data_IF_007791773407
#
_entry.id   IF_007791773407
#
_cell.length_a   1.000
_cell.length_b   1.000
_cell.length_c   1.000
_cell.angle_alpha   90.00
_cell.angle_beta   90.00
_cell.angle_gamma   90.00
#
_symmetry.space_group_name_H-M   'P 1'
#
loop_
_entity.id
_entity.type
_entity.pdbx_description
1 polymer ?
#
# COMPACT_ATOMS: atom_id res chain seq x y z
N UNK A 1 8.98 -39.82 85.94
CA UNK A 1 9.68 -38.11 85.55
C UNK A 1 11.43 -38.33 85.02
N UNK A 2 11.34 -39.21 83.83
CA UNK A 2 12.37 -38.17 83.40
C UNK A 2 13.70 -38.05 82.65
N UNK A 3 14.63 -38.07 82.46
CA UNK A 3 15.26 -39.09 82.23
C UNK A 3 16.86 -38.82 81.86
N UNK A 4 17.68 -40.31 82.22
CA UNK A 4 18.67 -40.56 81.28
C UNK A 4 20.09 -39.44 80.20
N UNK A 5 21.28 -38.96 81.02
CA UNK A 5 22.31 -38.52 79.94
C UNK A 5 22.63 -39.75 79.12
N UNK A 6 22.52 -39.39 77.77
CA UNK A 6 23.37 -39.88 76.84
C UNK A 6 23.88 -38.89 75.46
N UNK A 7 24.82 -39.31 74.99
CA UNK A 7 25.43 -38.67 73.44
C UNK A 7 25.64 -37.60 73.02
N UNK A 8 26.97 -37.02 72.86
CA UNK A 8 27.71 -35.94 71.94
C UNK A 8 28.06 -36.92 71.15
N UNK A 9 27.54 -37.07 69.92
CA UNK A 9 28.21 -37.56 68.85
C UNK A 9 28.23 -36.32 67.72
N UNK A 10 29.64 -36.08 67.52
CA UNK A 10 29.68 -35.19 66.30
C UNK A 10 29.29 -35.41 65.38
N UNK A 11 29.28 -34.23 64.73
CA UNK A 11 28.28 -34.17 63.21
C UNK A 11 29.93 -33.52 62.26
N UNK A 12 30.34 -34.48 61.58
CA UNK A 12 30.97 -33.89 60.52
C UNK A 12 30.34 -33.23 59.60
N UNK A 13 30.94 -31.92 59.38
CA UNK A 13 30.47 -31.21 57.76
C UNK A 13 31.11 -31.88 57.34
N UNK A 14 30.41 -32.41 55.79
CA UNK A 14 29.81 -32.68 55.05
C UNK A 14 30.29 -31.29 53.71
N UNK A 15 30.86 -30.83 53.34
CA UNK A 15 30.88 -29.83 52.40
C UNK A 15 29.99 -29.91 51.40
N UNK A 16 29.29 -29.68 50.39
CA UNK A 16 28.94 -29.73 49.27
C UNK A 16 29.74 -29.98 47.82
N UNK A 17 29.48 -30.77 47.10
CA UNK A 17 30.12 -30.58 45.90
C UNK A 17 29.49 -30.49 45.20
N UNK A 18 30.27 -29.17 44.54
CA UNK A 18 30.08 -28.33 43.69
C UNK A 18 30.10 -29.21 42.36
N UNK A 19 28.88 -29.25 41.76
CA UNK A 19 29.08 -30.00 39.94
C UNK A 19 29.82 -28.97 38.97
N UNK A 20 30.79 -29.81 38.68
CA UNK A 20 31.83 -28.93 37.82
C UNK A 20 30.93 -28.73 36.31
N UNK A 21 30.51 -27.95 36.22
CA UNK A 21 29.80 -27.68 35.03
C UNK A 21 30.53 -27.66 33.70
N UNK A 22 30.14 -28.85 32.61
CA UNK A 22 30.97 -28.95 31.29
C UNK A 22 30.02 -27.57 30.84
N UNK A 23 31.10 -27.21 29.98
CA UNK A 23 31.14 -25.96 29.37
C UNK A 23 30.23 -26.78 27.88
N UNK A 24 28.99 -26.02 28.27
CA UNK A 24 28.16 -25.63 26.97
C UNK A 24 28.79 -25.60 25.60
N UNK A 25 28.75 -26.88 24.39
CA UNK A 25 29.13 -26.03 23.19
C UNK A 25 28.63 -24.73 22.49
N UNK A 26 29.16 -23.84 22.42
CA UNK A 26 28.31 -22.71 22.13
C UNK A 26 28.02 -23.00 21.04
N UNK A 27 26.49 -22.78 20.71
CA UNK A 27 25.91 -23.26 19.50
C UNK A 27 26.03 -22.08 18.00
N UNK A 28 26.28 -22.20 17.13
CA UNK A 28 27.22 -21.20 15.99
C UNK A 28 25.78 -20.59 15.56
N UNK A 29 24.69 -20.43 16.65
CA UNK A 29 23.48 -19.08 16.32
C UNK A 29 24.18 -18.16 15.94
N UNK A 30 25.06 -17.41 15.94
CA UNK A 30 25.40 -16.20 16.33
C UNK A 30 26.31 -15.47 15.34
N UNK A 31 25.61 -15.54 14.18
CA UNK A 31 26.78 -14.84 13.12
C UNK A 31 26.31 -14.43 11.75
N UNK A 32 24.42 -14.89 11.83
CA UNK A 32 23.56 -14.24 10.60
C UNK A 32 23.27 -12.24 11.08
N UNK A 33 24.15 -11.75 11.26
CA UNK A 33 24.08 -10.29 11.11
C UNK A 33 23.70 -9.88 9.73
N UNK A 34 22.19 -9.91 9.68
CA UNK A 34 21.86 -9.95 8.10
C UNK A 34 21.87 -8.55 7.50
N UNK A 35 23.05 -8.04 6.77
CA UNK A 35 23.31 -6.80 6.23
C UNK A 35 21.89 -6.19 5.86
N UNK A 36 21.69 -4.81 6.75
CA UNK A 36 20.43 -4.20 6.34
C UNK A 36 20.39 -3.55 5.36
N UNK A 37 21.43 -3.46 4.21
CA UNK A 37 21.78 -3.18 2.94
C UNK A 37 21.56 -4.43 1.91
N UNK A 38 21.21 -5.67 2.00
CA UNK A 38 21.03 -6.60 1.42
C UNK A 38 20.19 -5.98 0.63
N UNK A 39 20.33 -5.16 -0.58
CA UNK A 39 19.65 -4.90 -1.34
C UNK A 39 18.19 -5.82 -1.89
N UNK A 40 16.70 -5.13 -2.24
CA UNK A 40 15.68 -6.26 -2.60
C UNK A 40 16.20 -6.83 -3.68
N UNK A 41 16.11 -7.95 -4.31
CA UNK A 41 16.00 -8.49 -5.63
C UNK A 41 15.19 -7.80 -6.42
N UNK A 42 15.87 -7.06 -7.64
CA UNK A 42 15.07 -6.31 -8.49
C UNK A 42 13.92 -7.46 -9.66
N UNK A 43 14.60 -8.74 -9.73
CA UNK A 43 13.71 -9.93 -10.50
C UNK A 43 12.49 -9.93 -10.41
N UNK A 44 11.57 -10.41 -8.85
CA UNK A 44 10.25 -10.31 -8.42
C UNK A 44 9.27 -9.35 -8.91
N UNK A 45 10.40 -8.58 -8.94
CA UNK A 45 9.49 -6.56 -9.29
C UNK A 45 9.18 -6.49 -10.83
N UNK A 46 10.26 -6.48 -11.61
CA UNK A 46 10.39 -7.11 -12.90
C UNK A 46 9.17 -8.13 -13.45
N UNK A 47 9.53 -9.12 -12.85
CA UNK A 47 8.45 -10.20 -13.12
C UNK A 47 7.06 -10.04 -12.89
N UNK A 48 6.58 -9.33 -11.45
CA UNK A 48 5.52 -8.53 -11.53
C UNK A 48 5.05 -7.64 -12.73
N UNK A 49 6.31 -6.62 -12.94
CA UNK A 49 5.68 -5.53 -13.77
C UNK A 49 5.46 -6.29 -15.28
N UNK A 50 6.22 -7.63 -16.00
CA UNK A 50 5.91 -8.03 -17.02
C UNK A 50 5.00 -8.97 -17.26
N UNK A 51 4.34 -9.13 -16.23
CA UNK A 51 2.67 -9.69 -16.17
C UNK A 51 1.94 -8.59 -16.26
N UNK A 52 2.25 -7.71 -15.40
CA UNK A 52 0.48 -7.03 -14.37
C UNK A 52 0.53 -5.76 -16.25
N UNK A 53 1.35 -4.98 -16.35
CA UNK A 53 1.20 -3.76 -17.63
C UNK A 53 0.58 -5.14 -19.17
N UNK A 54 1.27 -6.22 -19.33
CA UNK A 54 0.82 -6.60 -20.67
C UNK A 54 -0.38 -7.59 -20.57
N UNK A 55 -0.88 -8.13 -19.28
CA UNK A 55 -2.18 -8.35 -18.82
C UNK A 55 -3.06 -7.55 -19.07
N UNK A 56 -2.83 -5.92 -18.36
CA UNK A 56 -3.93 -4.74 -18.20
C UNK A 56 -3.88 -4.47 -19.85
N UNK A 57 -3.05 -4.16 -20.34
CA UNK A 57 -2.97 -3.56 -21.80
C UNK A 57 -3.97 -4.10 -22.63
N UNK A 58 -3.77 -5.98 -22.16
CA UNK A 58 -4.72 -6.73 -23.52
C UNK A 58 -6.34 -7.17 -22.92
N UNK A 59 -5.96 -7.01 -21.74
CA UNK A 59 -7.49 -6.98 -20.89
C UNK A 59 -8.54 -5.57 -21.43
N UNK A 60 -7.87 -4.74 -21.01
CA UNK A 60 -8.72 -3.16 -21.34
C UNK A 60 -8.79 -2.86 -22.29
N UNK A 61 -7.72 -3.12 -23.05
CA UNK A 61 -7.85 -2.77 -24.89
C UNK A 61 -9.22 -3.49 -25.39
N UNK A 62 -9.24 -4.95 -24.87
CA UNK A 62 -9.91 -5.55 -25.39
C UNK A 62 -11.68 -5.27 -25.18
N UNK A 63 -11.77 -4.29 -23.71
CA UNK A 63 -12.94 -4.20 -23.54
C UNK A 63 -13.60 -3.14 -24.97
N UNK A 64 -12.80 -1.84 -24.85
CA UNK A 64 -12.60 -0.82 -25.88
C UNK A 64 -12.86 -1.73 -27.15
N UNK A 65 -12.46 -2.27 -27.60
CA UNK A 65 -12.36 -2.82 -29.24
C UNK A 65 -13.55 -3.75 -29.49
N UNK A 66 -14.17 -4.20 -28.39
CA UNK A 66 -15.13 -5.11 -28.61
C UNK A 66 -16.83 -4.25 -28.29
N UNK A 67 -16.24 -3.03 -27.27
CA UNK A 67 -17.63 -2.60 -26.84
C UNK A 67 -18.26 -2.81 -25.75
N UNK A 68 -17.59 -3.48 -24.88
CA UNK A 68 -17.81 -4.14 -23.79
C UNK A 68 -17.73 -3.69 -22.35
N UNK A 69 -18.54 -3.58 -21.83
CA UNK A 69 -18.78 -3.26 -20.47
C UNK A 69 -17.44 -3.38 -19.75
N UNK A 70 -17.00 -2.09 -19.45
CA UNK A 70 -15.28 -2.32 -19.11
C UNK A 70 -15.06 -2.76 -17.19
N UNK A 71 -16.09 -2.98 -16.72
CA UNK A 71 -16.11 -3.28 -15.31
C UNK A 71 -15.87 -4.91 -15.09
N UNK A 72 -16.14 -6.21 -16.36
CA UNK A 72 -15.32 -7.70 -16.13
C UNK A 72 -14.03 -7.68 -16.41
N UNK A 73 -13.33 -6.72 -17.47
CA UNK A 73 -11.97 -6.02 -17.58
C UNK A 73 -11.18 -5.71 -16.78
N UNK A 74 -11.74 -4.92 -16.12
CA UNK A 74 -10.78 -4.23 -14.56
C UNK A 74 -10.75 -5.68 -13.57
N UNK A 75 -11.87 -6.31 -13.24
CA UNK A 75 -12.01 -6.90 -12.11
C UNK A 75 -11.03 -8.21 -12.92
N UNK A 76 -10.59 -9.12 -14.23
CA UNK A 76 -9.94 -9.87 -14.94
C UNK A 76 -8.48 -9.19 -14.61
N UNK A 77 -8.67 -7.78 -15.26
CA UNK A 77 -6.81 -7.10 -14.75
C UNK A 77 -6.25 -7.28 -13.33
N UNK A 78 -7.13 -6.93 -12.84
CA UNK A 78 -6.98 -7.21 -10.95
C UNK A 78 -6.66 -8.47 -10.72
N UNK A 79 -7.54 -9.76 -10.79
CA UNK A 79 -7.21 -10.67 -10.51
C UNK A 79 -5.70 -11.05 -11.01
N UNK A 80 -5.92 -11.06 -12.62
CA UNK A 80 -4.95 -12.37 -13.33
C UNK A 80 -3.60 -10.74 -13.81
N UNK A 81 -3.78 -10.18 -13.42
CA UNK A 81 -2.47 -9.15 -13.53
C UNK A 81 -2.26 -8.80 -12.71
N UNK A 82 -2.57 -8.55 -11.24
CA UNK A 82 -2.50 -7.72 -10.37
C UNK A 82 -2.60 -8.94 -9.09
N UNK A 83 -3.47 -9.51 -8.38
CA UNK A 83 -3.78 -10.25 -7.41
C UNK A 83 -2.82 -12.12 -7.28
N UNK A 84 -3.02 -12.31 -8.35
CA UNK A 84 -2.47 -13.54 -8.59
C UNK A 84 -0.69 -13.51 -8.75
N UNK A 85 -0.31 -12.97 -9.54
CA UNK A 85 1.27 -12.90 -9.84
C UNK A 85 1.65 -12.34 -8.44
N UNK A 86 1.11 -11.39 -7.61
CA UNK A 86 1.91 -10.74 -6.21
C UNK A 86 1.22 -12.14 -5.80
N UNK A 87 0.79 -12.84 -4.85
CA UNK A 87 0.66 -13.51 -4.50
C UNK A 87 1.80 -14.72 -4.17
N UNK A 88 1.65 -14.97 -6.05
CA UNK A 88 2.63 -16.43 -6.20
C UNK A 88 3.99 -15.36 -5.78
N UNK A 89 4.45 -14.21 -6.11
CA UNK A 89 6.06 -13.89 -5.63
C UNK A 89 6.01 -13.61 -4.23
N UNK A 90 4.79 -13.06 -3.61
CA UNK A 90 4.78 -13.11 -1.75
C UNK A 90 5.35 -14.20 -1.51
N UNK A 91 4.53 -15.64 -1.91
CA UNK A 91 5.13 -16.24 -1.37
C UNK A 91 6.03 -17.31 -1.41
N UNK A 92 6.90 -17.02 -2.88
CA UNK A 92 8.41 -17.25 -2.93
C UNK A 92 9.79 -16.25 -2.21
N UNK A 93 9.10 -14.90 -1.28
CA UNK A 93 9.78 -14.33 -0.88
C UNK A 93 9.91 -14.42 0.37
N UNK A 94 11.47 -14.95 0.41
CA UNK A 94 11.55 -14.88 2.38
C UNK A 94 11.54 -14.33 3.02
N UNK A 95 11.49 -12.69 2.85
CA UNK A 95 11.89 -11.76 3.26
C UNK A 95 10.27 -11.05 3.99
N UNK A 96 8.97 -11.39 3.68
CA UNK A 96 7.69 -10.83 3.52
C UNK A 96 7.21 -12.31 3.93
N UNK A 97 6.14 -12.37 4.53
CA UNK A 97 4.87 -13.76 4.48
C UNK A 97 3.96 -13.02 3.76
N UNK A 98 3.35 -13.64 2.92
CA UNK A 98 1.08 -13.72 2.73
C UNK A 98 0.78 -13.16 3.72
N UNK A 99 1.30 -13.95 4.96
CA UNK A 99 -0.22 -13.70 6.12
C UNK A 99 -0.09 -12.74 7.04
N UNK A 100 1.26 -11.57 6.84
CA UNK A 100 1.24 -10.92 7.15
C UNK A 100 0.75 -9.27 6.45
N UNK A 101 1.47 -9.56 4.85
CA UNK A 101 0.60 -8.54 3.79
C UNK A 101 -0.97 -8.77 3.88
N UNK A 102 -1.81 -10.09 3.86
CA UNK A 102 -3.22 -10.19 4.11
C UNK A 102 -3.16 -9.66 5.73
N UNK A 103 -2.70 -9.98 6.49
CA UNK A 103 -2.90 -9.03 8.08
C UNK A 103 -2.98 -7.54 7.76
N UNK A 104 -2.23 -7.07 6.98
CA UNK A 104 -2.38 -5.27 6.93
C UNK A 104 -3.35 -5.33 5.71
N UNK A 105 -4.14 -5.72 5.72
CA UNK A 105 -5.31 -5.03 4.75
C UNK A 105 -6.80 -5.42 5.52
N UNK A 106 -6.42 -5.10 6.68
CA UNK A 106 -7.94 -6.06 7.49
C UNK A 106 -7.18 -4.63 9.00
N UNK A 107 -6.18 -4.54 9.69
CA UNK A 107 -5.35 -3.95 9.90
C UNK A 107 -5.45 -2.40 10.46
N UNK A 108 -6.02 -1.82 11.46
CA UNK A 108 -6.12 -0.35 11.29
C UNK A 108 -4.77 0.33 11.40
N UNK A 109 -4.63 2.09 11.00
CA UNK A 109 -3.33 2.51 11.09
C UNK A 109 -3.16 2.70 12.98
N UNK A 110 -1.31 2.97 12.78
CA UNK A 110 -1.35 3.53 14.05
C UNK A 110 -0.46 4.50 13.95
N UNK A 111 -0.69 5.86 14.22
CA UNK A 111 -2.22 6.42 15.32
C UNK A 111 -2.98 6.21 13.88
N UNK A 112 -4.22 5.48 14.50
CA UNK A 112 -5.90 4.96 14.48
C UNK A 112 -6.14 6.42 13.97
N UNK A 113 -6.36 7.45 14.75
CA UNK A 113 -6.55 8.92 13.53
C UNK A 113 -6.10 8.90 12.01
N UNK A 114 -5.42 8.49 11.71
CA UNK A 114 -5.01 8.80 10.11
C UNK A 114 -6.17 7.72 9.32
N UNK A 115 -7.12 7.10 9.91
CA UNK A 115 -8.08 6.66 9.24
C UNK A 115 -8.79 7.93 8.71
N UNK A 116 -9.12 9.00 9.33
CA UNK A 116 -9.88 9.63 9.00
C UNK A 116 -9.23 10.56 7.93
N UNK A 117 -8.12 10.97 7.57
CA UNK A 117 -7.95 11.56 6.79
C UNK A 117 -7.17 11.07 5.41
N UNK A 118 -7.35 9.56 5.53
CA UNK A 118 -7.37 8.65 4.54
C UNK A 118 -8.81 8.67 3.71
N UNK A 119 -9.75 8.83 4.69
CA UNK A 119 -10.95 8.51 3.87
C UNK A 119 -11.34 9.29 3.37
N UNK A 120 -11.23 10.82 4.21
CA UNK A 120 -12.03 12.14 3.64
C UNK A 120 -10.89 13.40 2.98
N UNK A 121 -9.61 13.33 3.46
CA UNK A 121 -8.86 14.48 2.97
C UNK A 121 -8.57 14.61 1.45
N UNK A 122 -8.87 13.82 0.78
CA UNK A 122 -8.70 14.10 -0.72
C UNK A 122 -10.24 14.44 -0.72
N UNK A 123 -11.12 13.72 -0.80
CA UNK A 123 -12.75 14.38 -1.26
C UNK A 123 -13.36 15.94 -1.01
N UNK A 124 -12.78 15.84 0.85
CA UNK A 124 -13.03 16.94 1.20
C UNK A 124 -12.56 18.46 0.72
N UNK A 125 -11.00 18.06 0.22
CA UNK A 125 -10.33 19.29 -0.31
C UNK A 125 -11.06 19.23 -1.36
N UNK A 126 -10.97 18.71 -2.28
CA UNK A 126 -11.41 18.20 -3.91
C UNK A 126 -12.87 19.14 -3.69
N UNK A 127 -13.97 18.42 -3.33
CA UNK A 127 -15.55 19.16 -3.22
C UNK A 127 -14.97 20.58 -2.78
N UNK A 128 -14.07 20.79 -1.71
CA UNK A 128 -14.29 22.99 -1.29
C UNK A 128 -13.65 23.51 -2.47
N UNK A 129 -12.39 22.65 -3.17
CA UNK A 129 -12.10 23.27 -4.22
C UNK A 129 -13.29 23.29 -5.47
N UNK A 130 -13.81 22.44 -5.49
CA UNK A 130 -14.63 22.39 -6.38
C UNK A 130 -16.26 23.78 -6.35
N UNK A 131 -16.35 23.52 -5.36
CA UNK A 131 -17.48 24.40 -4.72
C UNK A 131 -17.35 25.82 -5.25
N UNK A 132 -15.89 25.98 -4.77
CA UNK A 132 -14.79 27.26 -5.01
C UNK A 132 -14.75 27.75 -6.43
N UNK A 133 -15.74 27.08 -7.63
CA UNK A 133 -15.56 26.95 -9.11
C UNK A 133 -16.52 27.08 -9.56
N UNK A 134 -17.59 26.70 -8.47
CA UNK A 134 -19.54 26.50 -8.89
C UNK A 134 -19.60 25.24 -9.71
N UNK A 135 -18.74 24.14 -9.16
CA UNK A 135 -19.18 22.76 -9.87
C UNK A 135 -19.11 21.64 -8.83
N UNK A 136 -19.78 21.77 -7.67
CA UNK A 136 -20.49 20.82 -6.90
C UNK A 136 -22.07 20.42 -7.69
N UNK A 137 -22.48 19.34 -7.22
CA UNK A 137 -23.74 18.99 -7.47
C UNK A 137 -24.64 19.21 -6.00
N UNK A 138 -25.32 20.11 -6.32
CA UNK A 138 -26.68 21.33 -5.93
C UNK A 138 -26.97 20.33 -4.86
N UNK A 139 -27.35 18.83 -4.71
CA UNK A 139 -27.84 17.67 -3.35
C UNK A 139 -26.82 17.68 -2.74
N UNK A 140 -26.24 18.09 -1.81
CA UNK A 140 -25.05 17.55 -0.83
C UNK A 140 -25.68 16.21 -0.19
N UNK A 141 -26.69 15.98 0.08
CA UNK A 141 -27.10 14.88 0.51
C UNK A 141 -27.10 13.45 -0.10
N UNK A 142 -27.54 13.97 -1.22
CA UNK A 142 -27.79 12.47 -2.64
C UNK A 142 -25.72 12.49 -2.83
N UNK A 143 -25.07 13.37 -2.60
CA UNK A 143 -23.73 13.45 -3.27
C UNK A 143 -22.97 12.85 -2.25
N UNK A 144 -23.25 12.59 -0.92
CA UNK A 144 -22.61 11.99 0.26
C UNK A 144 -22.93 10.99 0.22
N UNK A 145 -24.34 10.09 -0.05
CA UNK A 145 -24.74 8.90 -0.17
C UNK A 145 -24.04 8.32 -1.44
N UNK A 146 -23.96 9.29 -2.40
CA UNK A 146 -23.14 8.39 -3.74
C UNK A 146 -21.93 8.36 -3.66
N UNK A 147 -20.88 9.03 -2.80
CA UNK A 147 -19.83 9.09 -2.57
C UNK A 147 -19.82 7.94 -1.74
N UNK A 148 -20.24 8.06 -0.75
CA UNK A 148 -20.28 6.82 0.65
C UNK A 148 -20.34 5.52 -0.52
N UNK A 149 -21.50 5.36 -1.17
CA UNK A 149 -21.56 3.95 -1.81
C UNK A 149 -20.49 3.27 -2.71
N UNK A 150 -20.07 4.64 -3.41
CA UNK A 150 -18.32 4.27 -4.66
C UNK A 150 -16.92 3.83 -4.04
N UNK A 151 -17.00 4.51 -2.75
CA UNK A 151 -15.69 4.39 -2.35
C UNK A 151 -16.11 3.16 -1.34
N UNK A 152 -17.17 3.04 -0.66
CA UNK A 152 -16.70 1.50 -0.06
C UNK A 152 -17.25 0.34 -1.29
N UNK A 153 -17.97 0.34 -2.30
CA UNK A 153 -17.59 -0.30 -3.01
C UNK A 153 -16.58 -0.43 -3.82
N UNK A 154 -15.48 0.16 -3.90
CA UNK A 154 -14.28 0.76 -4.59
C UNK A 154 -13.22 -0.27 -3.85
N UNK A 155 -13.31 0.08 -2.17
CA UNK A 155 -12.79 -0.26 -1.09
C UNK A 155 -12.72 -1.53 -1.14
N UNK A 156 -13.61 -2.10 -1.19
CA UNK A 156 -14.12 -3.76 -0.94
C UNK A 156 -13.69 -4.45 -2.29
N UNK A 157 -14.45 -4.09 -3.42
CA UNK A 157 -14.45 -4.95 -4.64
C UNK A 157 -13.04 -4.93 -5.08
N UNK A 158 -12.26 -3.28 -5.25
CA UNK A 158 -11.05 -3.14 -6.01
C UNK A 158 -9.68 -2.56 -5.50
N UNK A 159 -10.08 -1.68 -4.26
CA UNK A 159 -8.75 -0.84 -3.75
C UNK A 159 -8.03 -1.80 -3.05
N UNK A 160 -8.50 -2.70 -1.88
CA UNK A 160 -8.16 -3.76 -1.30
C UNK A 160 -6.91 -4.28 -2.30
N UNK A 161 -7.48 -5.01 -2.84
CA UNK A 161 -6.78 -5.85 -4.23
C UNK A 161 -5.69 -5.43 -4.52
N UNK A 162 -6.31 -4.09 -5.03
CA UNK A 162 -5.17 -3.93 -5.91
C UNK A 162 -4.07 -3.06 -4.91
N UNK A 163 -4.23 -2.41 -3.94
CA UNK A 163 -3.09 -2.06 -3.16
C UNK A 163 -2.41 -2.90 -2.31
N UNK A 164 -3.35 -3.97 -2.11
CA UNK A 164 -2.15 -5.49 -1.84
C UNK A 164 -0.86 -5.83 -3.14
N UNK A 165 -1.46 -5.91 -4.27
CA UNK A 165 -0.66 -5.72 -5.31
C UNK A 165 0.46 -4.67 -5.14
N UNK A 166 -0.10 -3.37 -5.26
CA UNK A 166 0.75 -2.23 -5.99
C UNK A 166 1.58 -2.08 -4.38
N UNK A 167 0.76 -1.63 -3.44
CA UNK A 167 1.51 -1.20 -2.00
C UNK A 167 2.16 -2.24 -0.85
N UNK A 168 1.15 -3.54 -0.54
CA UNK A 168 1.81 -4.69 -0.21
C UNK A 168 2.72 -5.22 -0.76
N UNK A 169 3.00 -5.66 -1.69
CA UNK A 169 3.74 -6.45 -2.81
C UNK A 169 4.70 -5.54 -3.38
N UNK A 170 5.09 -4.72 -4.57
CA UNK A 170 5.68 -4.03 -5.58
C UNK A 170 6.18 -2.83 -5.00
N UNK A 171 5.74 -1.59 -4.59
CA UNK A 171 6.33 -0.42 -3.66
C UNK A 171 6.89 -0.66 -2.68
N UNK A 172 6.20 -1.46 -1.25
CA UNK A 172 7.18 -1.56 -0.40
C UNK A 172 9.19 -2.04 -0.82
N UNK A 173 8.83 -3.00 -1.64
CA UNK A 173 10.08 -3.92 -2.40
C UNK A 173 10.72 -2.78 -3.05
N UNK A 174 9.99 -1.88 -4.38
CA UNK A 174 10.64 -1.07 -4.63
C UNK A 174 11.22 0.11 -3.87
N UNK A 175 10.89 0.32 -3.15
CA UNK A 175 10.86 1.44 -1.77
C UNK A 175 12.49 0.88 -0.88
N UNK A 176 12.35 0.25 -0.34
CA UNK A 176 13.36 -0.48 0.09
C UNK A 176 14.81 -1.16 -0.76
N UNK A 177 14.47 -0.96 -2.19
CA UNK A 177 15.47 -1.00 -3.03
C UNK A 177 16.07 0.50 -3.53
N UNK A 178 15.18 1.62 -3.99
CA UNK A 178 15.57 2.49 -4.43
C UNK A 178 15.26 4.17 -3.95
N UNK A 179 15.10 3.64 -2.09
CA UNK A 179 14.53 4.68 -1.14
C UNK A 179 12.94 4.98 -1.66
N UNK A 180 12.15 5.82 -0.55
CA UNK A 180 10.40 6.36 -0.68
C UNK A 180 10.98 6.57 -2.11
N UNK A 181 11.31 7.89 -2.55
CA UNK A 181 11.12 8.81 -3.97
C UNK A 181 11.38 7.85 -5.21
N UNK A 182 12.12 7.12 -5.57
CA UNK A 182 12.53 6.30 -6.05
C UNK A 182 11.49 5.00 -6.50
N UNK A 183 11.16 4.52 -5.12
CA UNK A 183 10.30 3.38 -4.92
C UNK A 183 8.53 3.70 -5.76
N UNK A 184 8.51 5.25 -4.57
CA UNK A 184 7.28 5.65 -5.20
C UNK A 184 6.62 6.30 -6.86
N UNK A 185 7.34 6.56 -7.42
CA UNK A 185 7.59 7.01 -8.87
C UNK A 185 7.97 5.91 -9.62
N UNK A 186 9.00 4.76 -9.66
CA UNK A 186 8.77 3.98 -10.75
C UNK A 186 7.14 2.84 -10.59
N UNK A 187 6.61 3.08 -9.27
CA UNK A 187 5.31 2.65 -8.94
C UNK A 187 4.23 3.43 -9.70
N UNK A 188 4.30 4.51 -9.93
CA UNK A 188 3.43 5.24 -10.56
C UNK A 188 3.56 5.45 -12.22
N UNK A 189 4.94 4.96 -12.82
CA UNK A 189 4.80 5.29 -14.21
C UNK A 189 4.25 3.85 -14.13
N UNK A 190 4.73 2.61 -13.87
CA UNK A 190 3.54 1.20 -13.72
C UNK A 190 2.52 0.95 -13.67
N UNK A 191 1.65 1.60 -12.91
CA UNK A 191 0.63 2.24 -12.33
C UNK A 191 -0.05 3.09 -13.32
N UNK A 192 0.48 3.81 -13.75
CA UNK A 192 0.04 4.65 -14.75
C UNK A 192 -0.11 3.85 -16.13
N UNK A 193 0.85 2.82 -16.57
CA UNK A 193 1.64 2.15 -17.86
C UNK A 193 0.28 1.25 -17.66
N UNK A 194 -0.13 0.22 -16.68
CA UNK A 194 -1.11 -0.70 -16.82
C UNK A 194 -2.33 0.04 -17.18
N UNK A 195 -2.69 1.34 -16.90
CA UNK A 195 -3.63 2.46 -17.26
C UNK A 195 -4.04 3.30 -18.73
N UNK A 196 -2.82 3.06 -19.16
CA UNK A 196 -2.78 3.65 -20.40
C UNK A 196 -3.97 3.23 -21.61
N UNK A 197 -3.93 1.91 -21.37
CA UNK A 197 -5.35 1.72 -22.57
C UNK A 197 -6.36 2.51 -22.19
N UNK A 198 -6.72 2.75 -21.27
CA UNK A 198 -8.07 3.84 -21.05
C UNK A 198 -8.13 5.42 -21.29
N UNK A 199 -6.91 5.67 -21.52
CA UNK A 199 -6.24 6.88 -22.40
C UNK A 199 -6.99 7.29 -23.77
N UNK A 200 -7.37 5.83 -24.39
CA UNK A 200 -8.08 6.08 -25.82
C UNK A 200 -9.17 5.73 -25.80
N UNK A 201 -9.80 5.48 -24.20
CA UNK A 201 -11.99 5.73 -24.51
C UNK A 201 -12.24 6.90 -24.91
N UNK A 202 -13.20 6.91 -25.75
CA UNK A 202 -14.04 8.17 -26.39
C UNK A 202 -13.08 9.44 -26.37
N UNK A 203 -11.68 8.83 -27.19
CA UNK A 203 -10.67 10.13 -27.52
C UNK A 203 -10.96 10.80 -28.94
N UNK A 204 -11.14 11.94 -29.28
CA UNK A 204 -11.31 12.25 -30.71
C UNK A 204 -9.70 12.52 -31.35
N UNK A 205 -9.24 12.45 -30.84
CA UNK A 205 -7.20 12.51 -31.31
C UNK A 205 -6.92 12.40 -30.73
N UNK A 206 -5.29 12.46 -31.20
CA UNK A 206 -3.89 12.85 -29.95
C UNK A 206 -4.20 13.30 -28.80
N UNK A 207 -4.37 15.00 -28.86
CA UNK A 207 -4.76 15.88 -27.85
C UNK A 207 -5.72 15.24 -26.60
N UNK A 208 -6.73 14.66 -26.65
CA UNK A 208 -6.97 14.14 -25.80
C UNK A 208 -6.51 12.93 -25.20
N UNK A 209 -5.92 11.60 -26.11
CA UNK A 209 -5.01 10.58 -25.92
C UNK A 209 -4.10 11.53 -24.99
N UNK A 210 -3.36 12.35 -25.08
CA UNK A 210 -2.54 13.08 -24.58
C UNK A 210 -2.61 13.79 -23.02
N UNK A 211 -3.62 14.55 -22.68
CA UNK A 211 -4.56 15.04 -21.89
C UNK A 211 -4.87 13.68 -20.76
N UNK A 212 -5.47 12.87 -21.22
CA UNK A 212 -5.48 11.22 -20.44
C UNK A 212 -4.44 11.21 -19.41
N UNK A 213 -3.77 10.82 -20.65
CA UNK A 213 -2.07 10.21 -20.22
C UNK A 213 -1.71 10.94 -19.03
N UNK A 214 -1.52 12.37 -19.28
CA UNK A 214 -0.73 13.58 -18.57
C UNK A 214 -2.09 13.40 -17.38
N UNK A 215 -3.02 13.58 -16.81
CA UNK A 215 -3.63 13.09 -16.09
C UNK A 215 -3.43 11.87 -15.11
N UNK A 216 -3.50 10.71 -15.86
CA UNK A 216 -2.55 8.95 -15.39
C UNK A 216 -1.53 9.48 -14.70
N UNK A 217 -0.85 9.97 -15.22
CA UNK A 217 0.55 10.18 -14.73
C UNK A 217 0.54 11.07 -13.54
N UNK A 218 0.08 11.88 -13.74
CA UNK A 218 -0.27 13.25 -12.63
C UNK A 218 -0.39 12.76 -11.72
N UNK A 219 -1.93 12.12 -11.42
CA UNK A 219 -2.78 11.49 -10.68
C UNK A 219 -1.82 10.38 -9.97
N UNK A 220 -1.19 9.70 -11.08
CA UNK A 220 -0.54 8.26 -10.30
C UNK A 220 0.68 8.63 -9.67
N UNK A 221 1.21 9.53 -10.11
CA UNK A 221 2.58 10.61 -9.40
C UNK A 221 2.20 11.21 -7.99
N UNK A 222 1.11 11.30 -7.94
CA UNK A 222 0.67 12.35 -6.40
C UNK A 222 0.16 11.11 -5.68
N UNK A 223 -0.86 10.23 -6.15
CA UNK A 223 -1.35 8.94 -5.47
C UNK A 223 -0.34 8.28 -4.93
N UNK A 224 0.77 7.90 -5.83
CA UNK A 224 2.16 6.66 -5.24
C UNK A 224 3.19 7.45 -4.18
N UNK A 225 3.13 8.49 -4.27
CA UNK A 225 3.91 9.73 -3.42
C UNK A 225 3.18 9.34 -2.24
N UNK A 226 1.90 10.10 -2.26
CA UNK A 226 0.64 10.01 -0.88
C UNK A 226 0.72 8.51 -0.05
N UNK A 227 0.34 7.81 -0.82
CA UNK A 227 0.34 6.31 -1.01
C UNK A 227 1.43 5.96 0.12
N UNK A 228 2.67 5.83 -0.32
CA UNK A 228 3.80 5.65 0.22
C UNK A 228 4.35 6.44 1.36
N UNK A 229 3.85 7.75 1.73
CA UNK A 229 3.91 8.87 2.88
C UNK A 229 2.90 7.95 3.94
N UNK A 230 1.64 7.66 3.05
CA UNK A 230 0.41 6.71 4.25
C UNK A 230 1.25 5.68 4.74
N UNK A 231 1.22 4.57 4.21
CA UNK A 231 2.01 3.83 4.37
C UNK A 231 3.04 3.54 5.55
N UNK A 232 3.83 4.61 5.28
CA UNK A 232 4.79 4.51 6.25
C UNK A 232 4.55 5.47 7.71
N UNK A 233 3.53 6.30 7.83
CA UNK A 233 2.88 6.98 8.64
C UNK A 233 1.74 5.79 9.68
N UNK A 234 1.16 5.00 9.29
CA UNK A 234 0.05 4.36 9.40
C UNK A 234 0.80 2.79 10.07
N UNK A 235 2.21 2.67 10.05
CA UNK A 235 2.75 1.45 10.24
C UNK A 235 2.11 0.10 9.63
N UNK A 236 2.29 0.55 7.89
CA UNK A 236 1.93 -0.22 7.14
C UNK A 236 0.30 -0.90 7.24
N UNK A 237 -0.42 0.11 7.15
CA UNK A 237 -1.87 -0.70 7.27
C UNK A 237 -2.44 -0.42 5.82
N UNK A 238 -2.48 -1.59 5.01
CA UNK A 238 -2.97 -1.90 3.73
C UNK A 238 -4.49 -1.31 3.58
N UNK A 239 -5.39 -1.38 4.45
CA UNK A 239 -6.62 -1.01 5.33
C UNK A 239 -6.25 0.40 4.47
N UNK A 240 -5.88 1.36 5.33
CA UNK A 240 -5.85 2.93 5.57
C UNK A 240 -5.42 3.11 3.64
N UNK A 241 -4.39 2.37 3.10
CA UNK A 241 -4.45 3.30 1.82
C UNK A 241 -5.26 2.40 1.11
N UNK A 242 -5.76 1.53 1.08
CA UNK A 242 -7.20 1.15 0.08
C UNK A 242 -8.14 2.27 0.43
N UNK A 243 -8.36 2.45 1.46
CA UNK A 243 -9.09 3.90 1.88
C UNK A 243 -8.70 5.05 1.46
N UNK A 244 -7.10 5.69 1.25
CA UNK A 244 -6.99 6.91 0.48
C UNK A 244 -7.29 6.51 -0.55
N UNK A 245 -6.79 5.49 -1.51
CA UNK A 245 -7.47 5.07 -2.84
C UNK A 245 -8.94 5.34 -3.17
N UNK A 246 -9.32 4.48 -2.46
CA UNK A 246 -10.90 4.62 -3.02
C UNK A 246 -11.52 5.49 -2.43
N UNK A 247 -11.71 6.35 -1.54
CA UNK A 247 -11.65 7.73 -1.67
C UNK A 247 -11.53 9.00 -2.89
N UNK A 248 -10.27 8.81 -3.27
CA UNK A 248 -9.68 9.21 -4.33
C UNK A 248 -10.93 8.91 -5.18
N UNK A 249 -11.32 7.79 -5.71
CA UNK A 249 -12.67 7.03 -6.85
C UNK A 249 -13.48 7.44 -6.19
N UNK A 250 -14.34 7.66 -5.24
CA UNK A 250 -15.64 7.88 -4.97
C UNK A 250 -16.03 9.79 -4.84
N UNK A 251 -14.68 10.29 -4.83
CA UNK A 251 -14.52 11.91 -4.70
C UNK A 251 -15.18 12.16 -6.14
N UNK A 252 -15.17 11.28 -7.46
CA UNK A 252 -15.74 11.68 -8.43
C UNK A 252 -17.03 11.63 -8.65
N UNK A 253 -18.02 10.98 -8.10
CA UNK A 253 -19.35 11.41 -7.47
C UNK A 253 -19.88 12.56 -6.88
N UNK A 254 -19.01 13.73 -6.25
CA UNK A 254 -19.27 15.02 -5.54
C UNK A 254 -18.27 15.76 -6.50
N UNK A 255 -18.42 15.79 -7.77
CA UNK A 255 -17.60 17.27 -8.23
C UNK A 255 -18.06 16.75 -10.05
N UNK A 256 -18.58 18.21 -10.46
CA UNK A 256 -18.76 18.09 -11.79
C UNK A 256 -18.05 17.60 -12.82
N UNK A 257 -18.24 16.78 -13.97
CA UNK A 257 -17.35 16.10 -14.62
C UNK A 257 -16.64 17.38 -15.66
N UNK A 258 -16.64 18.68 -15.49
CA UNK A 258 -16.01 19.54 -15.81
C UNK A 258 -15.01 20.08 -15.22
N UNK A 259 -15.11 19.99 -13.87
CA UNK A 259 -14.02 20.55 -12.93
C UNK A 259 -12.85 19.41 -11.92
N UNK A 260 -13.68 17.92 -12.49
CA UNK A 260 -13.03 16.76 -11.99
C UNK A 260 -11.33 16.90 -12.18
N UNK A 261 -11.26 17.22 -13.44
CA UNK A 261 -9.48 17.87 -12.77
C UNK A 261 -8.81 18.41 -11.89
N UNK A 262 -9.90 19.09 -10.56
CA UNK A 262 -9.26 19.18 -9.17
C UNK A 262 -9.04 18.11 -8.55
N UNK A 263 -9.12 17.36 -8.68
CA UNK A 263 -9.39 15.95 -7.70
C UNK A 263 -7.95 15.34 -8.19
N UNK A 264 -7.16 15.51 -9.53
CA UNK A 264 -5.86 15.27 -9.83
C UNK A 264 -4.61 16.34 -9.32
N UNK A 265 -5.58 17.08 -9.16
CA UNK A 265 -4.22 18.35 -9.04
C UNK A 265 -4.15 18.39 -7.47
N UNK A 266 -4.80 17.75 -6.69
CA UNK A 266 -5.08 18.00 -4.94
C UNK A 266 -4.10 16.55 -4.66
N UNK A 267 -4.22 15.66 -5.48
CA UNK A 267 -3.61 14.33 -4.81
C UNK A 267 -2.07 14.46 -5.40
N UNK A 268 -1.83 15.40 -6.44
CA UNK A 268 -0.63 15.70 -6.86
C UNK A 268 0.05 16.45 -5.54
N UNK A 269 -0.51 17.50 -5.36
CA UNK A 269 0.31 18.45 -4.72
C UNK A 269 0.02 18.21 -3.38
N UNK A 270 -0.95 17.11 -2.19
CA UNK A 270 -1.06 16.40 -1.50
C UNK A 270 0.89 15.71 -1.38
N UNK A 271 0.33 14.32 -2.81
CA UNK A 271 1.65 13.63 -2.80
C UNK A 271 3.14 14.11 -2.60
N UNK A 272 2.63 15.59 -3.38
CA UNK A 272 4.70 16.58 -3.36
C UNK A 272 4.74 16.98 -2.16
N UNK A 273 3.88 17.25 -1.51
CA UNK A 273 4.12 17.68 0.07
C UNK A 273 4.52 16.85 1.13
N UNK A 274 3.86 15.75 0.93
CA UNK A 274 4.45 14.06 1.77
C UNK A 274 5.46 14.07 1.59
N UNK A 275 6.13 13.95 0.05
CA UNK A 275 7.24 13.71 0.07
C UNK A 275 8.50 14.86 0.29
N UNK A 276 8.08 16.35 0.49
CA UNK A 276 8.64 17.16 0.73
C UNK A 276 8.97 17.48 2.48
N UNK A 277 7.66 17.00 3.04
CA UNK A 277 7.74 16.36 4.65
C UNK A 277 8.83 15.64 5.01
N UNK A 278 8.55 14.29 3.87
CA UNK A 278 9.70 13.09 4.57
C UNK A 278 11.27 13.74 3.76
N UNK A 279 11.77 14.33 2.95
CA UNK A 279 12.78 14.85 2.62
C UNK A 279 13.14 15.61 3.82
N UNK A 280 12.58 16.51 4.32
CA UNK A 280 13.17 16.96 5.50
C UNK A 280 13.82 16.51 6.75
N UNK A 281 12.93 15.35 6.98
CA UNK A 281 13.39 14.85 7.50
C UNK A 281 14.53 13.74 8.08
N UNK A 282 15.25 13.30 6.90
CA UNK A 282 16.10 12.59 6.51
C UNK A 282 17.50 13.53 6.63
N UNK A 283 17.20 14.85 6.88
CA UNK A 283 18.34 16.23 7.03
C UNK A 283 18.78 16.58 8.33
N UNK A 284 17.87 16.26 9.62
CA UNK A 284 17.76 16.52 10.70
C UNK A 284 18.45 15.75 11.77
#
# INVERSE_FOLDING_TARGET
MTPSSDERRGRATVAPLVPERKPMPTSPATAARTNPRAAVPTRPLLAFAAIAVPTGWVLLSTAQLLDAPADPFVLLTLLLGLVLPAVVLLRRDPRTTLRATLRDLVRPTRPAWLMAPAALGIPLVAWLLAAALDGTDGDATAAVGAFAGAALGSLVIVNLWEELAWTGFFQRGAMARWGYLGGSLVTAVLFAAIHLPLAFDGADGLRDVLVGVAALLGAGVGMRLLIGALDLWAGSSLLAVAMLHASFNGAAEIIEPDVDWVRYAVVLVAGVLAAALLGRKDRA
#
